data_IF_578020448807
#
_entry.id   IF_578020448807
#
_cell.length_a   1.000
_cell.length_b   1.000
_cell.length_c   1.000
_cell.angle_alpha   90.00
_cell.angle_beta   90.00
_cell.angle_gamma   90.00
#
_symmetry.space_group_name_H-M   'P 1'
#
loop_
_entity.id
_entity.type
_entity.pdbx_description
1 polymer ?
#
# COMPACT_ATOMS: atom_id res chain seq x y z
N UNK A 1 -12.24 -11.18 -3.91
CA UNK A 1 -13.66 -10.62 -2.85
C UNK A 1 -12.56 -9.11 -3.27
N UNK A 2 -13.13 -8.11 -2.75
CA UNK A 2 -12.58 -6.38 -2.10
C UNK A 2 -12.69 -6.60 -0.84
N UNK A 3 -11.76 -6.41 0.25
CA UNK A 3 -11.29 -6.41 1.44
C UNK A 3 -11.21 -4.53 2.08
N UNK A 4 -11.67 -3.95 2.63
CA UNK A 4 -12.03 -2.54 3.17
C UNK A 4 -11.25 -2.76 4.66
N UNK A 5 -10.56 -1.99 5.00
CA UNK A 5 -9.83 -1.72 6.70
C UNK A 5 -10.05 -0.66 7.27
N UNK A 6 -10.19 -0.49 8.15
CA UNK A 6 -10.13 0.91 9.05
C UNK A 6 -8.97 1.03 9.70
N UNK A 7 -7.87 1.90 9.65
CA UNK A 7 -6.79 2.35 9.61
C UNK A 7 -6.46 3.67 10.29
N UNK A 8 -5.57 3.86 11.07
CA UNK A 8 -4.99 5.73 11.30
C UNK A 8 -3.54 5.90 10.52
N UNK A 9 -2.68 5.18 10.54
CA UNK A 9 -1.86 5.31 9.57
C UNK A 9 -1.48 4.06 9.04
N UNK A 10 -0.34 3.51 7.83
CA UNK A 10 0.36 3.02 7.72
C UNK A 10 1.71 3.03 7.99
N UNK A 11 2.76 1.99 7.86
CA UNK A 11 4.18 2.41 7.87
C UNK A 11 4.70 1.73 6.78
N UNK A 12 5.69 2.28 5.86
CA UNK A 12 6.36 2.33 4.62
C UNK A 12 7.56 2.10 5.55
N UNK A 13 8.41 1.11 4.91
CA UNK A 13 9.53 0.56 5.20
C UNK A 13 10.61 0.63 3.74
N UNK A 14 11.69 1.34 3.65
CA UNK A 14 12.52 0.59 2.34
C UNK A 14 12.94 -0.53 2.28
N UNK A 15 13.37 -0.88 1.06
CA UNK A 15 14.25 -2.19 0.94
C UNK A 15 15.81 -2.66 1.66
N UNK A 16 15.90 -1.29 2.03
CA UNK A 16 17.09 -1.20 3.15
C UNK A 16 17.02 -1.16 4.27
N UNK A 17 15.64 -1.05 4.86
CA UNK A 17 15.55 -1.11 6.19
C UNK A 17 14.44 -2.23 6.32
N UNK A 18 13.65 -2.83 5.73
CA UNK A 18 13.18 -4.37 6.36
C UNK A 18 13.48 -4.99 7.57
N UNK A 19 14.86 -5.02 7.82
CA UNK A 19 15.17 -5.72 9.06
C UNK A 19 15.05 -4.56 10.24
N UNK A 20 15.12 -2.92 10.19
CA UNK A 20 14.57 -2.08 11.01
C UNK A 20 13.43 -1.87 11.42
N UNK A 21 12.82 -2.31 12.10
CA UNK A 21 11.05 -1.53 12.03
C UNK A 21 11.45 -0.33 12.54
N UNK A 22 12.41 0.34 13.44
CA UNK A 22 12.27 2.02 14.21
C UNK A 22 12.43 2.64 12.72
N UNK A 23 12.76 2.23 11.54
CA UNK A 23 13.13 3.24 10.31
C UNK A 23 11.71 3.43 9.43
N UNK A 24 10.86 2.63 9.86
CA UNK A 24 9.18 2.75 9.34
C UNK A 24 9.30 4.56 9.27
N UNK A 25 8.76 4.98 8.13
CA UNK A 25 7.92 6.05 7.95
C UNK A 25 6.42 5.64 8.02
N UNK A 26 5.45 6.70 9.07
CA UNK A 26 4.62 6.43 9.18
C UNK A 26 3.56 7.29 8.14
N UNK A 27 2.69 6.90 7.28
CA UNK A 27 1.89 7.98 6.57
C UNK A 27 0.30 7.58 7.13
N UNK A 28 -0.43 8.97 7.81
CA UNK A 28 -1.38 8.99 7.55
C UNK A 28 -2.37 8.47 6.41
N UNK A 29 -3.52 7.76 6.90
CA UNK A 29 -4.47 7.03 6.45
C UNK A 29 -6.04 6.97 7.19
N UNK A 30 -6.78 6.73 6.31
CA UNK A 30 -8.82 6.63 7.35
C UNK A 30 -8.59 4.84 6.55
N UNK A 31 -8.62 4.80 5.68
CA UNK A 31 -8.97 3.31 5.11
C UNK A 31 -7.90 3.02 4.18
N UNK A 32 -8.07 1.64 4.18
CA UNK A 32 -6.96 1.01 3.12
C UNK A 32 -8.08 -0.37 2.48
N UNK A 33 -8.45 0.06 1.64
CA UNK A 33 -8.38 -0.90 0.55
C UNK A 33 -8.05 -2.07 -0.04
N UNK A 34 -7.85 -3.22 -0.66
CA UNK A 34 -7.75 -4.56 -1.12
C UNK A 34 -8.57 -4.69 -2.36
N UNK A 35 -7.95 -4.69 -3.71
CA UNK A 35 -8.39 -5.38 -4.60
C UNK A 35 -7.50 -6.50 -5.42
N UNK A 36 -8.03 -7.71 -5.65
CA UNK A 36 -7.36 -8.70 -6.32
C UNK A 36 -6.86 -7.74 -7.51
N UNK A 37 -5.72 -8.91 -8.23
CA UNK A 37 -5.36 -8.46 -9.46
C UNK A 37 -6.56 -9.17 -10.76
N UNK A 38 -6.63 -7.98 -11.42
CA UNK A 38 -7.27 -8.36 -12.46
C UNK A 38 -7.28 -8.89 -13.77
N UNK A 39 -7.69 -10.07 -14.24
CA UNK A 39 -7.59 -10.48 -15.13
C UNK A 39 -7.52 -9.75 -16.54
N UNK A 40 -6.82 -8.71 -16.54
CA UNK A 40 -6.67 -7.93 -18.04
C UNK A 40 -5.64 -7.76 -19.43
N UNK A 41 -5.33 -8.66 -20.13
CA UNK A 41 -4.59 -9.19 -21.41
C UNK A 41 -3.87 -7.61 -21.66
N UNK A 42 -2.94 -8.20 -21.74
CA UNK A 42 -1.56 -6.74 -22.02
C UNK A 42 -0.63 -6.03 -21.46
N UNK A 43 -0.01 -5.77 -22.33
CA UNK A 43 2.02 -5.07 -22.17
C UNK A 43 1.19 -3.43 -20.73
N UNK A 44 0.48 -3.09 -20.60
CA UNK A 44 -0.14 -1.65 -19.84
C UNK A 44 -0.94 -2.38 -19.23
N UNK A 45 -1.89 -3.54 -18.90
CA UNK A 45 -2.39 -4.33 -18.14
C UNK A 45 -1.44 -5.20 -16.94
N UNK A 46 -0.30 -5.42 -17.23
CA UNK A 46 0.18 -5.86 -16.58
C UNK A 46 0.33 -5.57 -15.23
N UNK A 47 0.03 -4.01 -14.85
CA UNK A 47 0.51 -3.48 -13.59
C UNK A 47 -1.22 -3.17 -13.09
N UNK A 48 -2.03 -3.17 -14.10
CA UNK A 48 -3.49 -3.16 -13.71
C UNK A 48 -3.97 -4.92 -13.00
N UNK A 49 -3.19 -5.91 -13.56
CA UNK A 49 -3.35 -6.53 -13.00
C UNK A 49 -2.39 -7.51 -12.13
N UNK A 50 -2.05 -6.57 -11.37
CA UNK A 50 -1.66 -6.51 -9.98
C UNK A 50 -2.36 -6.77 -9.06
N UNK A 51 -2.57 -7.67 -7.85
CA UNK A 51 -3.12 -6.89 -6.74
C UNK A 51 -2.32 -5.66 -5.88
N UNK A 52 -3.45 -4.88 -5.53
CA UNK A 52 -3.47 -3.69 -5.11
C UNK A 52 -4.05 -3.13 -3.88
N UNK A 53 -3.25 -2.24 -2.80
CA UNK A 53 -4.09 -1.73 -1.60
C UNK A 53 -3.97 -0.28 -2.39
N UNK A 54 -5.36 0.43 -2.07
CA UNK A 54 -5.63 1.61 -2.05
C UNK A 54 -5.68 2.36 -0.34
N UNK A 55 -4.86 3.28 -0.15
CA UNK A 55 -4.71 4.18 1.00
C UNK A 55 -5.87 5.38 1.03
N UNK A 56 -6.57 5.58 1.37
CA UNK A 56 -8.26 6.75 1.29
C UNK A 56 -8.02 7.39 2.48
N UNK A 57 -7.84 9.04 2.10
CA UNK A 57 -7.75 9.44 3.01
C UNK A 57 -5.69 9.72 3.69
N UNK A 58 -4.69 9.53 2.39
CA UNK A 58 -3.81 9.17 2.53
C UNK A 58 -2.96 10.37 2.72
N UNK A 59 -2.07 10.99 3.85
CA UNK A 59 -1.39 12.36 3.47
C UNK A 59 -0.49 12.40 2.35
N UNK A 60 -1.13 12.67 1.46
CA UNK A 60 -0.39 12.94 0.05
C UNK A 60 1.18 13.20 -0.35
N UNK A 61 0.59 14.69 0.86
CA UNK A 61 2.21 15.45 0.95
C UNK A 61 2.88 14.46 1.82
N UNK A 62 3.22 13.82 2.71
CA UNK A 62 3.90 13.13 3.52
C UNK A 62 4.51 11.94 1.94
N UNK A 63 3.72 11.38 1.43
CA UNK A 63 4.19 10.42 0.49
C UNK A 63 5.02 11.12 -0.38
N UNK A 64 4.45 12.08 -0.98
CA UNK A 64 5.51 12.65 -2.05
C UNK A 64 6.82 13.14 -1.62
N UNK A 65 7.35 13.64 -0.26
CA UNK A 65 8.23 13.60 0.84
C UNK A 65 9.21 12.49 1.08
N UNK A 66 8.76 11.48 0.44
CA UNK A 66 9.71 10.46 0.67
C UNK A 66 10.95 10.36 -0.30
N UNK A 67 12.04 10.60 0.30
CA UNK A 67 13.08 9.94 -0.37
C UNK A 67 13.60 8.96 -1.36
N UNK A 68 12.86 7.98 -0.87
CA UNK A 68 12.88 6.67 -1.38
C UNK A 68 11.59 5.83 -1.52
N UNK A 69 11.51 5.14 -2.39
CA UNK A 69 9.80 3.92 -2.85
C UNK A 69 10.13 3.24 -1.98
N UNK A 70 8.78 2.73 -1.08
CA UNK A 70 8.70 1.53 -0.19
C UNK A 70 8.68 0.68 -1.19
N UNK A 71 9.51 -0.78 -0.14
CA UNK A 71 9.38 -2.05 -0.68
C UNK A 71 8.53 -2.69 0.04
N UNK A 72 7.75 -2.23 1.40
CA UNK A 72 6.62 -2.49 2.72
C UNK A 72 5.84 -1.81 3.28
N UNK A 73 4.51 -2.49 2.93
CA UNK A 73 3.45 -1.97 4.08
C UNK A 73 3.32 -2.22 5.18
N UNK A 74 3.11 -1.84 5.93
CA UNK A 74 2.38 -2.25 6.97
C UNK A 74 1.36 -1.60 8.34
N UNK A 75 0.42 -2.51 8.32
CA UNK A 75 -0.56 -1.68 9.52
C UNK A 75 -1.55 -2.49 10.51
N UNK A 76 -2.05 -1.55 11.58
CA UNK A 76 -2.94 -2.73 12.22
C UNK A 76 -4.17 -1.91 11.80
N UNK A 77 -5.16 -3.21 11.25
CA UNK A 77 -6.55 -2.73 11.17
C UNK A 77 -7.68 -2.72 12.09
N UNK A 78 -8.36 -1.81 12.26
CA UNK A 78 -9.35 -1.42 13.82
C UNK A 78 -10.10 -3.23 13.68
N UNK A 79 -10.22 -3.91 14.55
CA UNK A 79 -11.05 -4.87 15.09
C UNK A 79 -10.09 -6.39 14.17
N UNK A 80 -8.94 -5.75 14.10
CA UNK A 80 -7.89 -7.29 14.10
C UNK A 80 -7.02 -7.27 14.89
N UNK A 81 -6.74 -8.37 15.20
CA UNK A 81 -5.34 -8.79 16.11
C UNK A 81 -4.24 -8.84 15.89
N UNK A 82 -3.59 -9.08 14.63
CA UNK A 82 -2.85 -9.46 13.68
C UNK A 82 -2.33 -8.29 12.96
N UNK A 83 -1.30 -7.86 12.78
CA UNK A 83 -0.35 -7.00 11.93
C UNK A 83 -0.25 -7.52 10.35
N UNK A 84 -0.75 -6.56 9.79
CA UNK A 84 -1.09 -6.42 8.01
C UNK A 84 0.57 -6.61 7.59
N UNK A 85 0.71 -6.72 6.72
CA UNK A 85 2.24 -6.89 6.25
C UNK A 85 2.02 -7.17 4.36
N UNK A 86 2.38 -6.06 3.81
CA UNK A 86 2.33 -6.47 2.12
C UNK A 86 4.04 -6.03 1.52
N UNK A 87 4.24 -6.98 0.70
CA UNK A 87 5.18 -6.24 -0.31
C UNK A 87 4.95 -5.38 -1.24
N UNK A 88 5.71 -3.97 -1.44
CA UNK A 88 5.15 -3.12 -2.49
C UNK A 88 6.06 -3.21 -3.67
N UNK A 89 5.85 -3.40 -4.85
CA UNK A 89 6.15 -3.32 -5.89
C UNK A 89 6.18 -1.94 -6.56
N UNK A 90 5.29 -1.17 -5.97
CA UNK A 90 5.11 0.36 -6.67
C UNK A 90 4.14 0.83 -6.14
N UNK A 91 4.86 2.20 -6.26
CA UNK A 91 3.58 3.12 -5.60
C UNK A 91 3.29 3.83 -7.11
N UNK A 92 1.92 4.34 -6.83
CA UNK A 92 1.12 5.71 -7.39
C UNK A 92 0.22 6.62 -6.55
N UNK A 93 -0.06 7.95 -7.02
CA UNK A 93 -0.46 9.08 -6.52
C UNK A 93 -1.21 9.46 -7.43
N UNK A 94 -2.75 9.37 -7.44
CA UNK A 94 -3.68 9.43 -9.11
C UNK A 94 -4.11 10.82 -8.75
N UNK A 95 -4.51 11.31 -9.66
CA UNK A 95 -4.75 12.88 -10.13
C UNK A 95 -5.48 13.51 -9.20
N UNK A 96 -6.22 12.48 -8.29
CA UNK A 96 -7.27 13.07 -7.82
C UNK A 96 -7.05 13.79 -5.85
N UNK A 97 -5.18 13.33 -5.90
CA UNK A 97 -4.63 13.88 -4.75
C UNK A 97 -5.47 13.07 -3.28
N UNK A 98 -6.37 12.44 -3.37
CA UNK A 98 -6.68 11.82 -2.25
C UNK A 98 -6.44 10.42 -1.87
N UNK A 99 -6.02 9.83 -2.47
CA UNK A 99 -5.64 8.31 -2.52
C UNK A 99 -4.34 8.03 -2.83
N UNK A 100 -3.62 7.05 -2.38
CA UNK A 100 -2.05 6.32 -2.81
C UNK A 100 -2.37 4.55 -3.33
N UNK A 101 -2.12 4.77 -4.03
CA UNK A 101 -1.88 3.21 -5.00
C UNK A 101 -1.08 2.48 -4.26
N UNK A 102 -0.93 1.17 -4.01
CA UNK A 102 0.37 0.33 -3.91
C UNK A 102 0.07 -0.94 -4.98
N UNK A 103 0.57 -0.90 -5.72
CA UNK A 103 1.10 -2.33 -6.28
C UNK A 103 2.01 -3.28 -5.54
N UNK A 104 1.04 -4.14 -5.53
CA UNK A 104 1.54 -5.79 -4.84
C UNK A 104 2.34 -6.50 -5.58
N UNK A 105 3.10 -7.54 -5.28
CA UNK A 105 3.55 -8.99 -5.60
C UNK A 105 2.35 -9.51 -6.20
N UNK A 106 2.51 -10.52 -7.27
CA UNK A 106 1.36 -11.00 -8.33
C UNK A 106 0.93 -12.19 -6.60
N UNK A 107 1.43 -12.83 -6.19
CA UNK A 107 0.84 -13.89 -5.54
C UNK A 107 0.51 -13.25 -3.96
N UNK A 108 0.14 -12.04 -3.66
CA UNK A 108 -0.24 -11.37 -2.38
C UNK A 108 -1.73 -11.65 -2.64
N UNK A 109 -1.80 -11.78 -1.28
CA UNK A 109 -3.04 -12.53 -0.68
C UNK A 109 -3.25 -11.51 0.63
N UNK A 110 -5.04 -10.91 1.15
CA UNK A 110 -5.17 -10.45 2.06
C UNK A 110 -4.87 -10.80 3.45
#
# INVERSE_FOLDING_TARGET
>A
MMETWDVTHVDFLAEADLDRPDAAVPIRCAQVQWRPASDVSGERAQQEALPLLILLGADVGAVRALTTPPALVRFDARGYLETREFPVEGLRIPPDGNSVELYLAPATQP
#
